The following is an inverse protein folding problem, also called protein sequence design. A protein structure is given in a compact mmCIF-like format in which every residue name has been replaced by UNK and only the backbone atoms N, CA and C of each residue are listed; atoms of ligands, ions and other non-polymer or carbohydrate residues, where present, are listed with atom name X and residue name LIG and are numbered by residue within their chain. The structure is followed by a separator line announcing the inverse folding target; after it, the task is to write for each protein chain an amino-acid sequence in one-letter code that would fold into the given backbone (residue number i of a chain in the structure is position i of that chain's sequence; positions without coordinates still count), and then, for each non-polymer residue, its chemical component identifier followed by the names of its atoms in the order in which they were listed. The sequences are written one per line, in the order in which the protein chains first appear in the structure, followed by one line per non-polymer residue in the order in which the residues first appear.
data_IF_816032913389
#
_entry.id   IF_816032913389
#
_cell.length_a   1.000
_cell.length_b   1.000
_cell.length_c   1.000
_cell.angle_alpha   90.00
_cell.angle_beta   90.00
_cell.angle_gamma   90.00
#
_symmetry.space_group_name_H-M   'P 1'
#
loop_
_entity.id
_entity.type
_entity.pdbx_description
1 polymer ?
#
# COMPACT_ATOMS: atom_id res chain seq x y z
N UNK A 1 -37.29 -54.48 -14.14
CA UNK A 1 -36.35 -53.90 -15.26
C UNK A 1 -36.51 -52.77 -14.63
N UNK A 2 -36.17 -51.57 -14.08
CA UNK A 2 -36.09 -50.15 -14.78
C UNK A 2 -34.88 -49.50 -15.14
N UNK A 3 -35.60 -48.87 -16.62
CA UNK A 3 -34.38 -48.01 -17.41
C UNK A 3 -34.42 -46.92 -16.11
N UNK A 4 -33.08 -46.55 -15.95
CA UNK A 4 -32.69 -45.15 -15.53
C UNK A 4 -32.33 -44.19 -16.82
N UNK A 5 -32.95 -43.49 -16.84
CA UNK A 5 -32.66 -41.74 -17.53
C UNK A 5 -31.70 -41.14 -16.88
N UNK A 6 -30.70 -41.40 -17.89
CA UNK A 6 -29.04 -40.27 -17.96
C UNK A 6 -29.64 -38.86 -18.32
N UNK A 7 -30.16 -38.18 -17.49
CA UNK A 7 -29.98 -36.71 -17.29
C UNK A 7 -29.31 -35.80 -18.05
N UNK A 8 -28.92 -35.87 -18.68
CA UNK A 8 -27.75 -35.04 -20.16
C UNK A 8 -28.14 -32.93 -19.31
N UNK A 9 -27.16 -32.99 -18.37
CA UNK A 9 -27.08 -31.92 -18.37
C UNK A 9 -26.62 -30.53 -19.56
N UNK A 10 -27.34 -30.00 -20.15
CA UNK A 10 -27.48 -29.38 -21.20
C UNK A 10 -25.70 -28.10 -20.63
N UNK A 11 -24.93 -27.88 -21.47
CA UNK A 11 -23.95 -26.92 -20.64
C UNK A 11 -24.77 -25.83 -21.53
N UNK A 12 -25.24 -24.73 -20.95
CA UNK A 12 -25.49 -23.40 -21.96
C UNK A 12 -24.23 -22.70 -22.07
N UNK A 13 -24.29 -22.28 -23.12
CA UNK A 13 -23.06 -21.30 -23.78
C UNK A 13 -23.45 -19.93 -22.54
N UNK A 14 -22.22 -19.44 -21.94
CA UNK A 14 -22.83 -18.33 -21.33
C UNK A 14 -22.28 -17.28 -22.18
N UNK A 15 -23.21 -16.94 -22.94
CA UNK A 15 -24.10 -15.94 -23.54
C UNK A 15 -24.71 -14.83 -22.52
N UNK A 16 -23.53 -14.04 -21.91
CA UNK A 16 -23.72 -12.64 -21.07
C UNK A 16 -24.16 -11.98 -22.06
N UNK A 17 -25.44 -11.12 -21.74
CA UNK A 17 -25.90 -10.18 -21.99
C UNK A 17 -25.39 -8.91 -21.41
N UNK A 18 -24.87 -8.36 -21.09
CA UNK A 18 -25.13 -6.72 -20.64
C UNK A 18 -24.03 -6.68 -19.74
N UNK A 19 -22.93 -6.67 -19.83
CA UNK A 19 -22.17 -6.12 -19.07
C UNK A 19 -22.43 -4.49 -18.93
N UNK A 20 -23.10 -3.95 -18.90
CA UNK A 20 -23.08 -2.43 -18.74
C UNK A 20 -22.56 -1.58 -17.30
N UNK A 21 -20.77 -1.56 -18.30
CA UNK A 21 -20.18 -0.50 -17.63
C UNK A 21 -21.10 0.66 -17.46
N UNK A 22 -21.71 0.95 -16.42
CA UNK A 22 -21.87 2.28 -16.25
C UNK A 22 -21.46 3.54 -15.93
N UNK A 23 -21.01 3.98 -16.80
CA UNK A 23 -20.06 5.60 -16.49
C UNK A 23 -20.82 6.24 -16.71
N UNK A 24 -21.03 6.45 -15.35
CA UNK A 24 -21.23 7.63 -14.44
C UNK A 24 -20.16 8.79 -14.68
N UNK A 25 -20.82 9.79 -15.91
CA UNK A 25 -19.96 11.27 -16.50
C UNK A 25 -20.28 12.08 -14.96
N UNK A 26 -19.06 12.15 -14.02
CA UNK A 26 -19.43 13.27 -13.32
C UNK A 26 -18.64 14.30 -14.22
N UNK A 27 -18.98 15.47 -13.95
CA UNK A 27 -18.26 16.66 -14.67
C UNK A 27 -18.13 17.36 -13.45
N UNK A 28 -16.91 16.98 -12.87
CA UNK A 28 -16.31 17.91 -11.79
C UNK A 28 -15.32 19.07 -12.56
N UNK A 29 -16.01 20.32 -12.12
CA UNK A 29 -15.03 21.32 -12.48
C UNK A 29 -14.20 21.01 -11.36
N UNK A 30 -12.78 21.60 -11.81
CA UNK A 30 -11.78 21.49 -11.22
C UNK A 30 -11.02 22.86 -10.73
N UNK A 31 -10.88 23.76 -9.74
CA UNK A 31 -10.67 24.59 -9.24
C UNK A 31 -9.11 24.83 -9.97
N UNK A 32 -8.80 25.76 -10.93
CA UNK A 32 -7.13 25.87 -11.08
C UNK A 32 -6.76 26.67 -9.89
N UNK A 33 -5.47 25.57 -9.60
CA UNK A 33 -4.77 26.17 -8.71
C UNK A 33 -2.92 26.32 -8.90
N UNK A 34 -2.41 27.63 -8.83
CA UNK A 34 -1.20 27.63 -8.94
C UNK A 34 -0.29 27.33 -8.81
N UNK A 35 0.50 26.55 -9.93
CA UNK A 35 1.25 25.66 -9.33
C UNK A 35 2.80 26.17 -8.95
N UNK A 36 2.72 26.35 -7.35
CA UNK A 36 4.22 26.40 -6.69
C UNK A 36 5.08 25.85 -7.17
N UNK A 37 6.32 26.44 -7.90
CA UNK A 37 7.36 25.21 -7.41
C UNK A 37 8.23 24.56 -6.63
N UNK A 38 8.04 23.50 -6.12
CA UNK A 38 8.74 22.67 -5.07
C UNK A 38 10.04 22.85 -5.48
N UNK A 39 11.17 22.83 -4.16
CA UNK A 39 12.39 22.88 -4.41
C UNK A 39 12.71 21.20 -4.71
N UNK A 40 13.39 21.15 -5.55
CA UNK A 40 14.45 19.71 -6.46
C UNK A 40 15.28 19.54 -4.94
N UNK A 41 14.98 17.98 -4.63
CA UNK A 41 16.00 17.63 -3.76
C UNK A 41 16.14 16.79 -2.82
N UNK A 42 15.34 15.79 -2.45
CA UNK A 42 15.63 14.29 -2.16
C UNK A 42 15.34 13.14 -3.08
N UNK A 43 16.04 12.66 -3.82
CA UNK A 43 15.61 11.40 -3.79
C UNK A 43 15.03 10.36 -3.00
N UNK A 44 13.46 10.26 -3.33
CA UNK A 44 12.87 9.46 -2.17
C UNK A 44 13.35 8.06 -2.58
N UNK A 45 13.24 7.75 -1.16
CA UNK A 45 14.05 6.00 -0.59
C UNK A 45 13.39 5.26 -1.78
N UNK A 46 13.79 4.86 -2.71
CA UNK A 46 13.18 3.11 -3.34
C UNK A 46 12.76 2.72 -2.66
N UNK A 47 11.47 2.46 -2.44
CA UNK A 47 11.23 1.25 -1.30
C UNK A 47 11.17 0.07 -2.32
N UNK A 48 11.97 -0.92 -1.40
CA UNK A 48 11.99 -2.47 -2.33
C UNK A 48 10.51 -3.22 -1.90
N UNK A 49 10.09 -3.40 -2.89
CA UNK A 49 8.89 -4.38 -2.64
C UNK A 49 8.95 -5.57 -1.58
N UNK A 50 8.25 -5.38 -0.49
CA UNK A 50 8.16 -6.26 0.11
C UNK A 50 7.98 -7.92 0.04
N UNK A 51 7.12 -7.80 -1.26
CA UNK A 51 6.63 -9.16 -1.54
C UNK A 51 6.07 -8.43 -3.52
N UNK A 52 6.41 -9.76 -3.93
CA UNK A 52 6.01 -9.66 -5.79
C UNK A 52 5.67 -11.05 -5.98
N UNK A 53 4.59 -10.94 -6.97
CA UNK A 53 4.09 -12.08 -7.94
C UNK A 53 4.06 -12.36 -8.82
N UNK A 54 4.57 -13.04 -10.01
CA UNK A 54 4.34 -12.68 -11.37
C UNK A 54 3.10 -14.07 -11.84
N UNK A 55 1.95 -13.09 -12.56
CA UNK A 55 1.04 -14.30 -13.10
C UNK A 55 0.94 -14.06 -14.87
N UNK A 56 1.40 -14.80 -15.16
CA UNK A 56 1.17 -15.51 -16.95
C UNK A 56 0.07 -15.06 -17.04
N UNK A 57 -0.40 -14.92 -18.73
CA UNK A 57 -1.63 -15.21 -19.00
C UNK A 57 -1.15 -15.89 -20.56
N UNK A 58 -2.05 -15.78 -21.49
CA UNK A 58 -1.98 -16.32 -22.63
C UNK A 58 -1.65 -15.38 -23.66
N UNK A 59 -1.12 -15.76 -24.68
CA UNK A 59 -0.75 -14.79 -25.74
C UNK A 59 -1.35 -14.89 -27.70
N UNK A 60 -1.76 -13.89 -28.01
CA UNK A 60 -1.94 -13.72 -29.05
C UNK A 60 -3.61 -14.60 -29.18
N UNK A 61 -4.40 -14.89 -28.42
CA UNK A 61 -5.87 -14.56 -28.97
C UNK A 61 -6.71 -13.99 -29.97
N UNK A 62 -6.61 -12.47 -29.78
CA UNK A 62 -6.91 -11.76 -30.66
C UNK A 62 -5.81 -10.40 -31.02
N UNK A 63 -5.06 -10.53 -31.99
CA UNK A 63 -4.19 -9.63 -32.59
C UNK A 63 -4.59 -8.16 -32.91
N UNK A 64 -5.61 -7.88 -32.64
CA UNK A 64 -6.63 -6.68 -33.01
C UNK A 64 -6.64 -6.17 -31.41
N UNK A 65 -6.84 -7.30 -30.30
CA UNK A 65 -6.55 -6.92 -28.94
C UNK A 65 -5.78 -6.28 -28.43
N UNK A 66 -5.87 -5.81 -27.35
CA UNK A 66 -4.48 -5.66 -26.34
C UNK A 66 -4.23 -7.02 -25.35
N UNK A 67 -3.37 -7.29 -25.87
CA UNK A 67 -2.13 -8.52 -25.90
C UNK A 67 -1.54 -8.96 -24.49
N UNK A 68 -2.66 -8.88 -23.02
CA UNK A 68 -1.95 -9.02 -22.22
C UNK A 68 -1.15 -10.18 -21.59
N UNK A 69 0.27 -10.31 -21.41
CA UNK A 69 1.01 -11.32 -21.50
C UNK A 69 1.50 -11.35 -20.07
N UNK A 70 1.81 -10.85 -18.95
CA UNK A 70 2.20 -10.91 -17.38
C UNK A 70 1.59 -9.67 -16.42
N UNK A 71 1.41 -10.33 -15.52
CA UNK A 71 1.21 -8.94 -14.33
C UNK A 71 1.64 -9.28 -13.44
N UNK A 72 2.11 -8.13 -13.05
CA UNK A 72 3.79 -8.04 -11.82
C UNK A 72 2.54 -7.42 -10.58
N UNK A 73 2.45 -8.04 -9.50
CA UNK A 73 1.44 -7.89 -8.50
C UNK A 73 2.89 -7.82 -7.59
N UNK A 74 2.68 -6.07 -6.89
CA UNK A 74 3.82 -6.30 -5.27
C UNK A 74 3.02 -5.25 -4.46
N UNK A 75 3.83 -5.74 -3.49
CA UNK A 75 3.51 -4.46 -2.23
C UNK A 75 4.63 -4.17 -1.37
N UNK A 76 4.34 -3.25 -1.01
CA UNK A 76 5.51 -2.28 0.16
C UNK A 76 4.89 -2.42 1.69
N UNK A 77 6.17 -2.43 2.61
CA UNK A 77 5.96 -2.51 3.76
C UNK A 77 4.61 -1.33 4.42
N UNK A 78 4.29 -0.22 3.41
CA UNK A 78 3.63 0.88 4.18
C UNK A 78 2.16 0.16 3.45
N UNK A 79 1.93 -0.68 2.77
CA UNK A 79 0.68 -1.48 2.43
C UNK A 79 0.58 -0.29 0.80
N UNK A 80 1.32 -0.33 -0.06
CA UNK A 80 0.69 0.23 -1.14
C UNK A 80 0.98 -0.83 -2.49
N UNK A 81 -0.21 -1.44 -2.90
CA UNK A 81 0.08 -2.62 -4.05
C UNK A 81 0.27 -1.97 -4.95
N UNK A 82 1.19 -2.22 -6.33
CA UNK A 82 1.32 -2.00 -7.81
C UNK A 82 0.95 -3.06 -8.58
N UNK A 83 0.19 -3.27 -9.25
CA UNK A 83 -0.44 -3.97 -10.56
C UNK A 83 0.70 -3.38 -11.73
N UNK A 84 1.75 -4.13 -12.41
CA UNK A 84 2.04 -3.64 -13.78
C UNK A 84 1.52 -5.08 -14.55
N UNK A 85 0.46 -4.57 -15.29
CA UNK A 85 0.50 -5.28 -16.64
C UNK A 85 0.74 -5.23 -17.67
N UNK A 86 1.68 -6.14 -18.38
CA UNK A 86 2.19 -6.31 -19.51
C UNK A 86 1.50 -6.28 -20.92
N UNK A 87 1.43 -5.26 -21.61
CA UNK A 87 0.62 -5.25 -23.22
C UNK A 87 1.63 -5.02 -24.29
N UNK A 88 2.57 -5.38 -24.33
CA UNK A 88 3.70 -5.17 -25.33
C UNK A 88 2.91 -4.83 -26.85
N UNK A 89 1.91 -5.35 -26.95
CA UNK A 89 1.33 -4.91 -28.20
C UNK A 89 0.47 -3.34 -28.50
N UNK A 90 0.86 -2.82 -27.27
CA UNK A 90 0.09 -1.38 -27.02
C UNK A 90 1.39 -0.41 -26.15
N UNK A 91 2.02 -0.08 -26.62
CA UNK A 91 3.58 0.89 -26.34
C UNK A 91 2.68 2.23 -25.95
N UNK A 92 1.65 2.70 -26.16
CA UNK A 92 0.99 4.06 -26.07
C UNK A 92 -0.47 3.52 -25.40
N UNK A 93 -1.32 4.42 -23.90
CA UNK A 93 -2.18 4.53 -24.02
C UNK A 93 -3.21 5.51 -24.91
N UNK A 94 -3.96 5.01 -25.88
CA UNK A 94 -5.06 5.60 -26.79
C UNK A 94 -6.41 6.07 -25.73
N UNK A 95 -7.03 6.52 -26.27
CA UNK A 95 -8.58 7.07 -25.55
C UNK A 95 -9.67 6.20 -26.11
N UNK A 96 -9.80 5.21 -27.01
CA UNK A 96 -10.42 4.33 -27.88
C UNK A 96 -9.83 3.24 -26.78
N UNK A 97 -9.12 3.16 -25.87
CA UNK A 97 -8.86 2.50 -25.13
C UNK A 97 -9.62 2.14 -23.24
N UNK A 98 -9.66 0.98 -22.65
CA UNK A 98 -10.04 1.08 -21.27
C UNK A 98 -8.97 -0.21 -20.55
N UNK A 99 -8.98 -0.31 -19.41
CA UNK A 99 -8.68 -1.03 -18.71
C UNK A 99 -9.15 -1.03 -17.43
N UNK A 100 -9.91 -2.42 -17.28
CA UNK A 100 -10.74 -2.77 -15.74
C UNK A 100 -9.72 -4.13 -14.89
N UNK A 101 -9.68 -3.89 -13.92
CA UNK A 101 -9.45 -4.88 -12.87
C UNK A 101 -10.44 -4.95 -11.60
N UNK A 102 -10.82 -6.07 -11.78
CA UNK A 102 -12.24 -7.03 -10.76
C UNK A 102 -11.49 -7.28 -9.72
N UNK A 103 -11.29 -6.65 -8.53
CA UNK A 103 -10.93 -7.11 -7.24
C UNK A 103 -11.51 -7.65 -6.41
N UNK A 104 -11.59 -8.90 -5.66
CA UNK A 104 -11.97 -9.58 -4.44
C UNK A 104 -11.42 -9.24 -3.68
N UNK A 105 -11.71 -8.39 -2.58
CA UNK A 105 -10.67 -7.82 -1.37
C UNK A 105 -10.77 -8.86 -0.25
N UNK A 106 -11.24 -9.31 0.05
CA UNK A 106 -11.61 -10.37 0.87
C UNK A 106 -10.90 -11.83 0.75
N UNK A 107 -11.03 -11.83 -1.45
CA UNK A 107 -11.06 -13.30 -1.53
C UNK A 107 -11.91 -14.37 -0.70
N UNK A 108 -13.13 -13.84 -1.18
CA UNK A 108 -14.56 -14.90 -0.95
C UNK A 108 -15.72 -14.49 -1.84
N UNK A 109 -15.64 -15.45 -2.84
CA UNK A 109 -16.39 -15.34 -4.03
C UNK A 109 -18.20 -15.12 -3.63
N UNK A 110 -18.33 -15.40 -2.55
CA UNK A 110 -19.67 -15.32 -1.97
C UNK A 110 -20.07 -14.18 -1.63
N UNK A 111 -19.14 -12.90 -1.74
CA UNK A 111 -19.42 -11.65 -1.46
C UNK A 111 -19.44 -11.19 -2.40
N UNK A 112 -19.10 -9.74 -2.23
CA UNK A 112 -19.27 -8.76 -3.67
C UNK A 112 -20.45 -9.43 -4.15
N UNK A 113 -19.99 -8.55 -5.93
CA UNK A 113 -20.62 -9.06 -7.19
C UNK A 113 -20.44 -10.59 -7.56
N UNK A 114 -21.52 -11.24 -7.33
CA UNK A 114 -21.40 -12.25 -7.56
C UNK A 114 -20.79 -12.86 -9.17
N UNK A 115 -21.91 -11.96 -10.13
CA UNK A 115 -21.69 -11.86 -11.22
C UNK A 115 -20.25 -12.06 -12.34
N UNK A 116 -19.52 -11.19 -11.31
CA UNK A 116 -17.52 -10.76 -11.47
C UNK A 116 -17.02 -11.13 -10.80
N UNK A 117 -17.27 -12.81 -10.05
CA UNK A 117 -16.07 -13.26 -9.12
C UNK A 117 -16.29 -13.18 -7.74
N UNK A 118 -16.93 -12.42 -7.42
CA UNK A 118 -17.28 -12.14 -5.91
C UNK A 118 -16.48 -10.43 -5.81
N UNK A 119 -16.36 -9.55 -7.07
CA UNK A 119 -15.65 -8.42 -6.82
C UNK A 119 -16.27 -7.32 -6.15
N UNK A 120 -15.23 -6.63 -5.12
CA UNK A 120 -15.85 -5.62 -4.05
C UNK A 120 -15.45 -4.31 -4.61
N UNK A 121 -14.39 -4.27 -5.60
CA UNK A 121 -13.95 -2.90 -6.25
C UNK A 121 -13.95 -3.23 -7.74
N UNK A 122 -13.91 -2.08 -8.71
CA UNK A 122 -12.97 -2.05 -9.64
C UNK A 122 -12.79 -0.98 -10.14
N UNK A 123 -10.99 -1.22 -10.40
CA UNK A 123 -9.82 0.14 -11.19
C UNK A 123 -10.30 0.25 -12.38
N UNK A 124 -10.62 1.33 -12.58
CA UNK A 124 -11.54 1.25 -13.94
C UNK A 124 -10.23 2.39 -14.98
N UNK A 125 -9.17 2.20 -15.65
CA UNK A 125 -8.75 3.24 -16.36
C UNK A 125 -9.30 3.71 -17.90
N UNK A 126 -10.13 4.62 -18.54
CA UNK A 126 -10.64 4.78 -19.45
C UNK A 126 -10.58 5.91 -19.75
N UNK A 127 -10.16 6.83 -21.19
CA UNK A 127 -10.07 8.00 -21.25
C UNK A 127 -9.44 8.66 -20.55
N UNK A 128 -8.13 8.48 -20.17
CA UNK A 128 -6.87 8.79 -19.38
C UNK A 128 -7.45 9.03 -17.53
N UNK A 129 -8.03 8.79 -17.57
CA UNK A 129 -8.70 8.95 -15.57
C UNK A 129 -8.57 7.40 -15.31
N UNK A 130 -8.37 7.41 -13.91
CA UNK A 130 -8.38 5.98 -13.53
C UNK A 130 -9.40 6.64 -12.47
N UNK A 131 -10.22 5.31 -12.17
CA UNK A 131 -11.19 5.47 -10.90
C UNK A 131 -11.53 4.32 -10.37
N UNK A 132 -11.17 4.30 -8.59
CA UNK A 132 -12.14 3.23 -8.08
C UNK A 132 -13.68 2.84 -7.92
N UNK A 133 -14.18 2.13 -8.21
CA UNK A 133 -15.56 1.37 -7.81
C UNK A 133 -15.94 0.70 -6.67
N UNK A 134 -16.17 0.74 -5.86
CA UNK A 134 -17.33 0.02 -4.74
C UNK A 134 -18.21 -0.74 -4.70
N UNK A 135 -18.02 -2.17 -4.67
CA UNK A 135 -19.89 -2.68 -4.81
C UNK A 135 -20.33 -2.36 -3.64
N UNK A 136 -21.44 -1.56 -3.78
CA UNK A 136 -22.49 -1.55 -2.46
C UNK A 136 -23.74 -2.28 -2.13
N UNK A 137 -23.59 -3.33 -3.16
CA UNK A 137 -24.94 -4.40 -3.42
C UNK A 137 -25.71 -4.52 -4.42
N UNK A 138 -25.64 -3.80 -5.20
CA UNK A 138 -26.36 -3.36 -6.68
C UNK A 138 -25.82 -2.76 -7.61
N UNK A 139 -24.67 -2.29 -7.34
CA UNK A 139 -24.14 -1.54 -8.41
C UNK A 139 -22.49 -0.83 -7.85
N UNK A 140 -22.16 -0.32 -8.85
CA UNK A 140 -20.80 -0.05 -8.12
C UNK A 140 -20.46 1.93 -8.97
N UNK A 141 -20.38 2.50 -7.33
CA UNK A 141 -20.52 3.79 -7.43
C UNK A 141 -18.80 3.99 -7.02
N UNK A 142 -18.96 4.87 -7.66
CA UNK A 142 -17.31 5.99 -7.17
C UNK A 142 -17.01 5.81 -5.60
N UNK A 143 -16.17 4.88 -5.53
CA UNK A 143 -15.41 4.46 -4.38
C UNK A 143 -15.38 6.25 -3.52
N UNK A 144 -15.49 6.41 -2.06
CA UNK A 144 -15.19 7.56 -1.53
C UNK A 144 -13.58 7.94 -1.12
N UNK A 145 -13.26 6.19 -0.76
CA UNK A 145 -12.03 5.77 -0.32
C UNK A 145 -10.84 5.53 -1.42
N UNK A 146 -10.44 6.22 -2.72
CA UNK A 146 -9.30 6.28 -3.53
C UNK A 146 -8.28 7.29 -3.66
N UNK A 147 -7.91 7.62 -2.42
CA UNK A 147 -7.16 8.78 -2.48
C UNK A 147 -5.43 8.02 -2.95
N UNK A 148 -5.25 7.06 -2.79
CA UNK A 148 -3.62 6.71 -3.04
C UNK A 148 -3.88 6.03 -4.73
N UNK A 149 -4.52 5.85 -5.17
CA UNK A 149 -5.18 5.35 -6.31
C UNK A 149 -4.23 6.40 -7.61
N UNK A 150 -3.53 5.70 -8.46
CA UNK A 150 -2.59 6.47 -9.30
C UNK A 150 -1.97 5.36 -10.08
N UNK A 151 -1.95 5.87 -11.75
CA UNK A 151 -1.19 5.10 -12.44
C UNK A 151 -0.09 5.91 -13.40
N UNK A 152 0.60 5.29 -14.53
CA UNK A 152 1.16 5.29 -15.28
C UNK A 152 1.32 4.18 -16.35
N UNK A 153 1.65 4.50 -17.29
CA UNK A 153 1.51 3.30 -19.22
C UNK A 153 2.88 3.94 -19.45
N UNK A 154 3.19 2.40 -19.56
CA UNK A 154 4.87 2.09 -20.52
C UNK A 154 4.48 0.81 -20.91
N UNK A 155 4.19 0.29 -22.29
CA UNK A 155 3.54 -1.43 -22.57
C UNK A 155 2.97 -1.75 -21.68
N UNK A 156 1.89 -1.22 -21.13
CA UNK A 156 0.77 -1.56 -20.49
C UNK A 156 0.99 -0.79 -19.15
N UNK A 157 -0.29 -0.43 -18.16
CA UNK A 157 -0.65 0.34 -17.33
C UNK A 157 0.00 -0.53 -15.91
N UNK A 158 0.69 0.59 -15.26
CA UNK A 158 1.15 0.33 -13.40
C UNK A 158 0.19 1.39 -12.92
N UNK A 159 -0.29 0.09 -12.00
CA UNK A 159 -1.46 1.16 -11.72
C UNK A 159 -0.58 0.53 -10.06
N UNK A 160 -1.34 1.99 -8.84
CA UNK A 160 -0.76 2.02 -7.60
C UNK A 160 -2.33 1.92 -7.00
N UNK A 161 -2.22 1.18 -5.65
CA UNK A 161 -3.62 1.54 -4.60
C UNK A 161 -2.50 1.43 -3.40
N UNK A 162 -3.14 1.92 -2.27
CA UNK A 162 -2.72 1.38 -1.29
C UNK A 162 -3.92 0.07 -0.56
N UNK A 163 -3.49 -0.64 0.48
CA UNK A 163 -4.66 -1.73 0.51
C UNK A 163 -5.82 -0.82 1.62
N UNK A 164 -5.40 -0.19 2.34
CA UNK A 164 -6.17 0.75 2.97
C UNK A 164 -7.30 1.56 2.11
N UNK A 165 -7.62 1.75 0.78
CA UNK A 165 -8.45 2.10 -0.22
C UNK A 165 -9.20 0.72 -0.21
N UNK A 166 -8.60 -0.70 -0.31
CA UNK A 166 -9.10 -1.70 -0.69
C UNK A 166 -9.45 -2.52 0.86
N UNK A 167 -10.53 -2.14 1.84
CA UNK A 167 -10.94 -2.22 2.39
C UNK A 167 -9.64 -3.17 4.13
N UNK A 168 -8.62 -2.92 3.68
CA UNK A 168 -7.41 -3.02 4.32
C UNK A 168 -7.19 -4.68 4.09
N UNK A 169 -6.93 -4.90 2.53
CA UNK A 169 -7.05 -6.32 2.44
C UNK A 169 -5.60 -6.91 2.67
N UNK A 170 -5.59 -7.89 3.14
CA UNK A 170 -4.26 -8.90 2.86
C UNK A 170 -4.07 -10.08 1.92
N UNK A 171 -5.49 -10.50 1.24
CA UNK A 171 -5.28 -11.09 -0.06
C UNK A 171 -6.36 -10.97 -0.55
N UNK A 172 -6.26 -10.97 -1.90
CA UNK A 172 -7.18 -10.60 -2.67
C UNK A 172 -7.10 -11.91 -3.93
N UNK A 173 -8.61 -11.72 -4.65
CA UNK A 173 -8.51 -12.71 -5.85
C UNK A 173 -9.01 -11.21 -7.10
N UNK A 174 -8.10 -10.95 -8.06
CA UNK A 174 -7.89 -10.41 -9.33
C UNK A 174 -8.60 -10.46 -10.65
N UNK A 175 -8.73 -10.60 -11.49
CA UNK A 175 -8.84 -10.13 -13.13
C UNK A 175 -8.70 -8.97 -13.55
N UNK A 176 -8.26 -8.68 -14.76
CA UNK A 176 -8.01 -7.77 -15.69
C UNK A 176 -8.47 -8.09 -17.25
N UNK A 177 -9.02 -7.39 -17.24
CA UNK A 177 -9.56 -7.08 -18.62
C UNK A 177 -9.30 -5.73 -19.73
N UNK A 178 -8.42 -5.95 -20.80
CA UNK A 178 -7.96 -5.11 -21.77
C UNK A 178 -8.94 -4.69 -22.63
N UNK A 179 -9.37 -3.74 -23.21
CA UNK A 179 -10.44 -3.20 -24.24
C UNK A 179 -9.59 -2.00 -25.61
N UNK A 180 -9.41 -2.11 -26.65
CA UNK A 180 -9.66 -1.03 -27.60
C UNK A 180 -10.79 -1.12 -28.29
N UNK A 181 -10.26 -0.41 -29.73
CA UNK A 181 -11.56 0.07 -30.35
C UNK A 181 -13.16 0.52 -29.80
N UNK A 182 -12.70 0.89 -29.05
CA UNK A 182 -14.09 1.60 -28.59
C UNK A 182 -14.40 2.53 -29.26
N UNK A 183 -15.77 2.59 -29.85
CA UNK A 183 -16.29 3.59 -30.66
C UNK A 183 -16.82 4.67 -29.56
N UNK A 184 -17.05 5.84 -29.89
CA UNK A 184 -17.86 6.89 -29.51
C UNK A 184 -18.72 7.23 -30.20
N UNK A 185 -20.11 7.80 -29.71
CA UNK A 185 -20.74 8.29 -30.36
C UNK A 185 -20.79 9.05 -30.46
N UNK A 186 -20.69 10.25 -32.14
CA UNK A 186 -20.46 11.58 -32.20
C UNK A 186 -21.21 12.45 -31.43
N UNK A 187 -22.31 12.27 -31.39
CA UNK A 187 -23.41 13.56 -30.50
C UNK A 187 -23.35 13.45 -29.86
N UNK A 188 -23.24 12.12 -28.71
CA UNK A 188 -23.13 12.00 -27.09
C UNK A 188 -21.88 11.87 -26.60
N UNK A 189 -21.09 11.45 -27.61
CA UNK A 189 -19.87 11.29 -26.54
C UNK A 189 -19.79 10.01 -26.02
N UNK A 190 -20.89 9.17 -25.68
CA UNK A 190 -20.96 7.98 -25.21
C UNK A 190 -20.58 6.90 -26.07
N UNK A 191 -19.50 5.79 -25.64
CA UNK A 191 -18.69 4.97 -25.29
C UNK A 191 -19.51 3.55 -25.80
N UNK A 192 -19.18 3.52 -27.27
CA UNK A 192 -20.23 1.99 -27.46
C UNK A 192 -18.74 0.81 -27.79
N UNK A 193 -19.26 -0.11 -27.08
CA UNK A 193 -18.10 -1.35 -26.78
C UNK A 193 -18.69 -2.65 -28.04
N UNK A 194 -19.51 -2.33 -28.65
CA UNK A 194 -20.13 -3.63 -29.33
C UNK A 194 -19.31 -4.29 -30.19
N UNK A 195 -18.67 -3.22 -30.65
CA UNK A 195 -17.27 -3.92 -31.87
C UNK A 195 -15.51 -3.97 -30.90
N UNK A 196 -15.77 -3.31 -29.42
CA UNK A 196 -14.58 -3.36 -29.09
C UNK A 196 -13.35 -4.68 -28.95
N UNK A 197 -12.36 -4.67 -29.42
CA UNK A 197 -11.60 -6.09 -29.16
C UNK A 197 -10.97 -5.92 -27.85
N UNK A 198 -11.47 -7.82 -27.19
CA UNK A 198 -10.77 -7.44 -25.60
C UNK A 198 -9.99 -8.89 -25.33
N UNK A 199 -9.20 -8.58 -24.40
CA UNK A 199 -7.94 -9.77 -23.90
C UNK A 199 -8.69 -9.81 -22.48
N UNK A 200 -8.30 -10.89 -21.77
CA UNK A 200 -9.01 -11.06 -20.59
C UNK A 200 -7.79 -12.06 -19.66
N UNK A 201 -7.05 -11.79 -18.50
CA UNK A 201 -6.30 -12.10 -17.58
C UNK A 201 -6.46 -12.44 -16.29
N UNK A 202 -6.96 -13.76 -15.83
CA UNK A 202 -6.87 -14.97 -16.58
C UNK A 202 -8.21 -14.87 -17.76
N UNK A 203 -7.78 -15.91 -18.61
CA UNK A 203 -9.10 -16.09 -19.76
C UNK A 203 -10.29 -16.72 -18.75
N UNK A 204 -10.05 -17.45 -17.81
CA UNK A 204 -10.75 -18.04 -17.10
C UNK A 204 -10.60 -17.73 -15.85
N UNK A 205 -11.61 -17.49 -14.88
CA UNK A 205 -11.50 -17.25 -13.00
C UNK A 205 -10.41 -16.06 -12.80
N UNK A 206 -9.49 -16.38 -11.72
CA UNK A 206 -8.77 -15.26 -11.57
C UNK A 206 -7.52 -15.36 -10.84
N UNK A 207 -6.52 -14.37 -11.27
CA UNK A 207 -5.54 -14.28 -9.95
C UNK A 207 -5.47 -14.42 -8.37
N UNK A 208 -4.65 -15.23 -7.70
CA UNK A 208 -4.83 -14.83 -6.08
C UNK A 208 -3.41 -13.99 -5.79
N UNK A 209 -3.41 -12.95 -5.20
CA UNK A 209 -2.03 -12.20 -4.61
C UNK A 209 -2.20 -12.17 -2.91
N UNK A 210 -1.66 -12.24 -2.37
CA UNK A 210 -1.12 -12.29 -0.95
C UNK A 210 -0.26 -10.74 -0.70
N UNK A 211 -1.01 -9.87 -0.32
CA UNK A 211 -0.75 -8.58 0.56
C UNK A 211 0.28 -9.05 1.90
N UNK A 212 1.67 -8.83 1.72
CA UNK A 212 1.92 -9.21 2.82
C UNK A 212 2.85 -7.89 3.76
N UNK A 213 2.59 -7.26 4.72
CA UNK A 213 2.96 -6.13 5.30
C UNK A 213 3.87 -5.90 6.60
N UNK A 214 4.97 -6.06 6.75
CA UNK A 214 5.73 -6.35 7.90
C UNK A 214 5.50 -4.87 8.78
N UNK A 215 4.63 -5.14 10.37
CA UNK A 215 4.31 -4.32 11.30
C UNK A 215 5.66 -3.08 10.98
N UNK A 216 5.38 -1.36 10.90
CA UNK A 216 6.29 -0.73 11.26
C UNK A 216 6.65 -0.64 12.53
N UNK A 217 8.22 -1.05 13.29
CA UNK A 217 8.89 -0.80 13.85
C UNK A 217 9.70 0.44 14.07
N UNK A 218 9.96 0.75 15.69
CA UNK A 218 11.00 1.46 16.01
C UNK A 218 12.41 0.68 16.07
N UNK A 219 13.27 1.32 15.30
CA UNK A 219 14.49 0.44 15.27
C UNK A 219 15.76 1.71 15.76
N UNK A 220 16.12 0.95 16.25
CA UNK A 220 17.44 1.66 17.12
C UNK A 220 18.63 1.83 16.47
N UNK A 221 18.97 2.88 15.97
CA UNK A 221 19.99 3.15 15.55
C UNK A 221 21.32 3.53 15.78
N UNK A 222 21.32 4.42 16.90
CA UNK A 222 22.33 4.00 17.73
C UNK A 222 22.00 5.17 19.38
N UNK A 223 22.95 4.78 20.03
CA UNK A 223 22.83 5.01 21.84
C UNK A 223 24.00 5.86 21.83
N UNK A 224 24.40 7.51 22.28
CA UNK A 224 25.29 7.94 22.66
C UNK A 224 25.30 7.76 24.31
N UNK A 225 26.53 8.54 25.26
CA UNK A 225 26.38 9.11 26.41
C UNK A 225 27.30 9.83 26.35
N UNK A 226 26.53 10.74 27.14
CA UNK A 226 27.68 12.30 27.60
C UNK A 226 27.59 12.15 29.06
N UNK A 227 29.11 12.51 30.06
CA UNK A 227 30.17 11.98 29.38
C UNK A 227 29.80 10.67 29.10
N UNK A 228 30.69 9.75 28.27
CA UNK A 228 31.11 8.56 27.99
C UNK A 228 30.74 7.51 29.20
N UNK A 229 31.35 8.17 30.31
CA UNK A 229 31.31 7.59 31.77
C UNK A 229 30.51 8.23 32.75
N UNK A 230 29.77 8.16 33.87
CA UNK A 230 29.12 9.18 34.66
C UNK A 230 30.21 9.03 35.10
N UNK A 231 29.86 10.29 35.75
CA UNK A 231 31.12 11.21 36.65
C UNK A 231 30.20 11.59 38.46
N UNK A 232 30.19 11.18 39.19
CA UNK A 232 30.03 11.86 40.88
C UNK A 232 29.46 13.25 40.46
N UNK A 233 28.40 13.75 41.21
CA UNK A 233 28.31 15.05 41.18
C UNK A 233 28.00 15.72 39.74
N UNK A 234 28.10 15.11 38.27
CA UNK A 234 27.90 15.81 37.12
C UNK A 234 26.61 15.01 36.72
N UNK A 235 25.80 16.15 35.96
CA UNK A 235 25.17 15.29 34.77
C UNK A 235 25.82 14.38 33.69
N UNK A 236 24.56 13.52 33.74
CA UNK A 236 24.74 12.30 32.91
C UNK A 236 23.60 12.18 31.83
N UNK A 237 24.18 11.98 30.44
CA UNK A 237 22.99 12.28 29.50
C UNK A 237 22.94 10.92 28.34
N UNK A 238 21.61 10.35 28.09
CA UNK A 238 21.70 9.20 27.20
C UNK A 238 20.83 9.78 26.35
N UNK A 239 21.55 10.03 24.71
CA UNK A 239 20.94 10.23 23.52
C UNK A 239 20.44 8.68 23.08
N UNK A 240 19.06 8.08 22.59
CA UNK A 240 18.65 7.29 21.90
C UNK A 240 18.30 7.19 20.63
N UNK A 241 18.52 7.39 19.50
CA UNK A 241 18.77 8.07 17.95
C UNK A 241 17.32 6.51 17.65
N UNK A 242 16.46 6.78 17.02
CA UNK A 242 16.42 5.51 16.78
C UNK A 242 15.12 6.05 15.32
N UNK A 243 14.67 5.09 14.25
CA UNK A 243 13.72 5.77 13.13
C UNK A 243 13.11 4.54 12.74
N UNK A 244 11.92 4.79 12.13
CA UNK A 244 10.74 3.77 11.84
C UNK A 244 11.24 3.16 10.77
N UNK A 245 11.02 1.42 10.71
CA UNK A 245 11.64 0.79 9.83
C UNK A 245 10.99 0.52 8.66
N UNK A 246 10.26 1.20 8.37
CA UNK A 246 9.08 1.17 7.38
C UNK A 246 9.44 2.58 6.54
N UNK A 247 9.74 3.58 6.49
CA UNK A 247 9.43 4.79 6.37
C UNK A 247 11.20 5.90 6.27
N UNK A 248 11.81 4.83 7.32
CA UNK A 248 13.59 5.37 7.97
C UNK A 248 13.03 7.08 8.62
N UNK A 249 12.26 7.16 8.91
CA UNK A 249 11.68 8.45 9.59
C UNK A 249 12.18 8.82 10.89
N UNK A 250 13.29 9.63 11.14
CA UNK A 250 13.90 9.34 12.49
C UNK A 250 13.03 10.39 13.30
N UNK A 251 12.61 10.34 14.55
CA UNK A 251 12.92 11.12 15.67
C UNK A 251 12.39 12.54 15.70
N UNK A 252 11.49 13.04 15.70
CA UNK A 252 10.90 14.42 15.38
C UNK A 252 10.18 15.25 16.48
N UNK A 253 9.16 14.07 17.14
CA UNK A 253 8.35 14.08 18.07
C UNK A 253 8.37 13.00 19.09
N UNK A 254 7.71 13.07 20.42
CA UNK A 254 7.72 11.71 20.98
C UNK A 254 7.43 11.78 22.16
N UNK A 255 7.56 10.75 23.08
CA UNK A 255 6.90 10.45 24.35
C UNK A 255 7.90 9.70 24.71
N UNK A 256 8.65 10.39 25.94
CA UNK A 256 9.74 10.40 26.42
C UNK A 256 10.15 9.32 27.66
N UNK A 257 10.18 8.55 28.16
CA UNK A 257 10.08 8.04 29.42
C UNK A 257 11.84 7.74 29.78
N UNK A 258 12.34 8.12 30.80
CA UNK A 258 13.61 8.05 31.70
C UNK A 258 13.63 7.51 32.87
N UNK A 259 14.45 6.34 33.01
CA UNK A 259 14.70 5.35 34.54
C UNK A 259 15.94 5.39 34.50
N UNK A 260 16.39 6.14 35.84
CA UNK A 260 18.11 5.88 36.33
C UNK A 260 17.97 5.46 37.74
N UNK A 261 18.50 4.59 38.04
CA UNK A 261 19.01 3.77 39.09
C UNK A 261 20.41 4.07 39.74
N UNK A 262 20.78 4.62 41.00
CA UNK A 262 22.01 4.07 41.25
C UNK A 262 21.83 3.10 42.61
N UNK A 263 22.83 1.60 42.49
CA UNK A 263 22.17 0.83 43.73
C UNK A 263 20.62 0.26 43.44
N UNK A 264 19.83 0.45 44.70
CA UNK A 264 18.27 1.04 44.91
C UNK A 264 17.77 2.36 45.07
N UNK A 265 18.47 3.45 44.38
CA UNK A 265 18.25 4.67 44.85
C UNK A 265 17.68 5.25 43.31
N UNK A 266 16.35 5.16 43.12
CA UNK A 266 16.16 6.09 42.01
C UNK A 266 16.22 7.55 41.93
N UNK A 267 17.06 7.70 40.20
CA UNK A 267 16.98 9.31 39.61
C UNK A 267 16.15 9.83 39.50
N UNK A 268 15.60 10.93 40.00
CA UNK A 268 14.82 11.83 38.88
C UNK A 268 15.27 12.21 37.25
N UNK A 269 15.11 12.31 36.42
CA UNK A 269 15.42 13.19 35.21
C UNK A 269 15.37 14.16 35.47
N UNK A 270 15.86 14.77 35.20
CA UNK A 270 16.52 16.45 34.87
C UNK A 270 15.89 16.96 33.44
N UNK A 271 15.68 16.18 32.58
CA UNK A 271 15.20 16.19 31.28
C UNK A 271 14.72 15.25 30.64
N UNK A 272 13.68 14.96 29.80
CA UNK A 272 13.30 14.03 28.91
C UNK A 272 12.71 14.25 27.50
N UNK A 273 13.07 14.24 26.35
CA UNK A 273 12.42 14.78 25.11
C UNK A 273 12.68 14.00 24.18
N UNK A 274 12.28 14.42 22.99
CA UNK A 274 13.00 14.21 21.77
C UNK A 274 13.74 15.72 21.26
N UNK A 275 15.15 15.21 21.18
CA UNK A 275 16.01 17.04 20.45
C UNK A 275 16.84 16.31 19.26
N UNK A 276 16.93 16.71 18.32
CA UNK A 276 17.76 16.58 17.07
C UNK A 276 17.77 15.01 16.39
N UNK A 277 16.87 14.83 16.13
CA UNK A 277 15.91 13.31 16.00
C UNK A 277 16.74 12.38 17.06
N UNK A 278 16.64 12.52 18.40
CA UNK A 278 17.50 11.68 19.16
C UNK A 278 15.96 12.23 20.79
N UNK A 279 15.67 10.84 21.24
CA UNK A 279 15.24 10.81 22.43
C UNK A 279 16.42 10.95 23.75
N UNK A 280 16.29 11.83 24.66
CA UNK A 280 16.97 12.42 25.37
C UNK A 280 16.79 11.97 26.74
N UNK A 281 17.48 11.63 27.69
CA UNK A 281 17.37 11.52 28.89
C UNK A 281 18.33 11.90 29.60
N UNK A 282 18.52 12.92 30.39
CA UNK A 282 19.75 13.56 31.52
C UNK A 282 19.30 13.19 33.29
N UNK A 283 20.25 12.83 33.51
CA UNK A 283 20.68 12.60 35.44
C UNK A 283 21.64 13.44 36.08
N UNK A 284 21.15 13.86 37.08
CA UNK A 284 22.07 14.24 38.14
C UNK A 284 22.93 13.26 38.53
N UNK A 285 24.22 12.77 38.53
CA UNK A 285 24.44 11.43 39.07
C UNK A 285 24.81 11.91 41.00
N UNK A 286 24.38 12.04 41.94
CA UNK A 286 24.69 11.86 43.23
C UNK A 286 26.46 11.71 43.66
N UNK A 287 26.42 12.80 44.51
CA UNK A 287 28.35 13.06 44.90
C UNK A 287 28.78 11.63 45.33
N UNK A 288 27.76 11.28 45.97
CA UNK A 288 27.86 10.07 47.08
C UNK A 288 27.91 8.59 46.13
N UNK A 289 28.05 8.37 45.09
CA UNK A 289 27.44 7.47 43.66
C UNK A 289 28.99 6.93 43.36
N UNK A 290 30.14 7.94 43.37
CA UNK A 290 31.23 7.14 43.20
C UNK A 290 31.60 5.80 43.11
N UNK A 291 32.00 5.03 42.44
CA UNK A 291 32.62 3.53 42.59
C UNK A 291 30.93 2.33 42.63
N UNK A 292 29.93 2.94 42.48
CA UNK A 292 28.58 2.45 42.43
C UNK A 292 28.32 1.98 40.98
N UNK A 293 27.64 1.22 40.61
CA UNK A 293 26.98 1.19 39.04
C UNK A 293 25.68 2.22 38.78
N UNK A 294 25.54 3.12 37.73
CA UNK A 294 24.66 3.65 37.28
C UNK A 294 23.60 2.74 36.48
N UNK A 295 22.45 2.77 36.48
CA UNK A 295 21.73 1.87 35.61
C UNK A 295 20.41 3.08 35.31
N UNK A 296 20.59 3.06 33.62
CA UNK A 296 19.79 3.88 33.29
C UNK A 296 18.64 3.34 32.29
N UNK A 297 17.85 3.53 32.00
CA UNK A 297 16.81 3.25 30.99
C UNK A 297 16.15 4.05 30.04
N UNK A 298 15.72 4.46 28.20
CA UNK A 298 15.29 5.39 27.73
C UNK A 298 14.12 4.98 26.58
N UNK A 299 13.10 4.73 27.14
CA UNK A 299 12.45 4.60 26.11
C UNK A 299 11.24 5.38 25.37
N UNK A 300 11.06 5.42 24.16
CA UNK A 300 10.42 6.44 23.67
C UNK A 300 9.17 5.75 23.01
N UNK A 301 8.23 6.82 22.72
CA UNK A 301 7.15 6.12 22.00
C UNK A 301 6.47 7.32 20.79
N UNK A 302 6.33 7.17 19.41
CA UNK A 302 6.73 7.99 18.39
C UNK A 302 5.56 7.27 17.83
N UNK A 303 4.86 7.79 16.83
CA UNK A 303 3.59 7.54 16.32
C UNK A 303 3.02 6.04 16.59
N UNK A 304 3.09 5.85 17.87
CA UNK A 304 1.97 4.83 18.57
C UNK A 304 3.20 3.80 18.42
N UNK A 305 4.27 3.45 18.14
CA UNK A 305 5.41 2.79 17.88
C UNK A 305 6.51 3.10 19.44
N UNK A 306 6.99 2.06 19.87
CA UNK A 306 7.78 1.67 21.10
C UNK A 306 8.93 1.06 20.87
N UNK A 307 10.16 2.25 21.66
CA UNK A 307 11.55 1.05 21.22
C UNK A 307 12.41 1.87 22.82
N UNK A 308 12.99 0.69 23.33
CA UNK A 308 13.55 0.92 24.80
C UNK A 308 14.78 0.97 24.60
N UNK A 309 15.56 1.21 25.20
CA UNK A 309 17.65 0.92 25.18
C UNK A 309 18.28 1.20 26.82
N UNK A 310 18.68 -0.19 27.79
CA UNK A 310 18.85 0.32 29.08
C UNK A 310 20.69 -0.06 28.62
N UNK A 311 21.36 1.08 29.44
CA UNK A 311 22.73 0.79 29.83
C UNK A 311 23.01 0.61 31.41
N UNK A 312 24.30 0.13 31.47
CA UNK A 312 25.05 0.00 32.84
C UNK A 312 26.23 0.55 33.01
N UNK A 313 26.46 1.44 34.13
CA UNK A 313 27.70 2.17 34.04
C UNK A 313 28.46 2.09 35.33
N UNK A 314 29.92 1.96 35.39
CA UNK A 314 30.39 2.06 36.92
C UNK A 314 31.04 3.51 37.28
N UNK A 315 30.32 4.65 37.76
CA UNK A 315 30.62 5.32 38.25
C UNK A 315 32.00 6.37 38.73
N UNK A 316 32.82 7.42 38.13
CA UNK A 316 33.86 7.65 38.56
C UNK A 316 33.48 8.79 39.55
#
# INVERSE_FOLDING_TARGET
MGTRSLARSRVRPLTSPGLVLAIATAVVALPTVAAGALPSGAAAPTLVAANSTTFTDSTGEDPAAPDITTIVVSNDDAGVITFRTNIPNRSQYTTDMAVAMFIDSDANQATGDLESLGADYIIQLFRGEIILFKWDGTDYPVSATQASLSYSWSGGPTVRINASDLNNTRRLNFDVIALSNIAFDPVTGEPDFANAKRDSAPVIGFFTYEVKITPATLVVRRVTTTPATPVAGKPFTMRLVAARSDTGAVLQNGRVTCIGRVGNVRLRAQSAGVTGGAAVCTWLIPKTAKGKTFRGSTKVVFEGLGVSRSISRKIR
#
